data_IF_133215957721
#
_entry.id   IF_133215957721
#
_cell.length_a   1.000
_cell.length_b   1.000
_cell.length_c   1.000
_cell.angle_alpha   90.00
_cell.angle_beta   90.00
_cell.angle_gamma   90.00
#
_symmetry.space_group_name_H-M   'P 1'
#
loop_
_entity.id
_entity.type
_entity.pdbx_description
1 polymer ?
#
# COMPACT_ATOMS: atom_id res chain seq x y z
N UNK A 1 4.61 -36.99 8.32
CA UNK A 1 6.01 -36.44 8.38
C UNK A 1 6.53 -35.58 7.33
N UNK A 2 6.55 -34.26 7.79
CA UNK A 2 6.99 -33.00 6.96
C UNK A 2 8.01 -32.90 6.72
N UNK A 3 8.66 -33.51 5.41
CA UNK A 3 10.17 -32.62 5.34
C UNK A 3 10.47 -31.48 5.59
N UNK A 4 11.36 -31.04 6.01
CA UNK A 4 11.94 -29.60 6.26
C UNK A 4 12.33 -29.53 4.63
N UNK A 5 11.37 -27.75 4.43
CA UNK A 5 12.25 -27.63 3.27
C UNK A 5 14.02 -27.04 3.34
N UNK A 6 14.74 -27.64 2.66
CA UNK A 6 16.43 -27.20 2.95
C UNK A 6 16.20 -25.48 2.05
N UNK A 7 16.15 -24.84 3.28
CA UNK A 7 17.04 -23.34 2.71
C UNK A 7 17.62 -23.15 1.85
N UNK A 8 18.08 -22.96 0.20
CA UNK A 8 18.73 -22.83 -0.64
C UNK A 8 19.31 -21.07 -0.54
N UNK A 9 20.69 -21.89 -0.10
CA UNK A 9 21.45 -20.49 0.11
C UNK A 9 21.33 -19.23 -0.77
N UNK A 10 20.89 -17.97 -0.58
CA UNK A 10 20.80 -17.14 -2.01
C UNK A 10 19.27 -16.85 -2.12
N UNK A 11 18.32 -18.20 -1.69
CA UNK A 11 16.67 -17.47 -1.47
C UNK A 11 16.06 -16.58 -0.63
N UNK A 12 15.07 -15.77 -1.32
CA UNK A 12 14.24 -14.51 -0.08
C UNK A 12 13.51 -15.62 0.50
N UNK A 13 13.22 -16.22 2.05
CA UNK A 13 12.22 -17.09 2.23
C UNK A 13 11.12 -16.34 2.13
N UNK A 14 9.64 -16.99 1.46
CA UNK A 14 8.38 -16.52 1.43
C UNK A 14 7.88 -15.85 0.33
N UNK A 15 8.71 -15.33 -0.33
CA UNK A 15 9.21 -14.46 -1.98
C UNK A 15 8.59 -15.59 -2.86
N UNK A 16 9.61 -17.04 -3.10
CA UNK A 16 9.26 -18.16 -3.65
C UNK A 16 8.10 -18.52 -3.72
N UNK A 17 7.29 -18.79 -2.53
CA UNK A 17 6.18 -19.01 -2.23
C UNK A 17 4.92 -18.41 -2.44
N UNK A 18 4.87 -16.95 -2.98
CA UNK A 18 3.84 -15.94 -3.22
C UNK A 18 2.87 -16.37 -4.21
N UNK A 19 2.05 -16.56 -3.56
CA UNK A 19 0.65 -16.91 -4.48
C UNK A 19 0.09 -15.68 -4.69
N UNK A 20 -0.35 -14.63 -4.25
CA UNK A 20 -0.72 -13.31 -5.01
C UNK A 20 0.37 -12.43 -5.41
N UNK A 21 0.37 -11.61 -6.39
CA UNK A 21 1.18 -11.03 -6.17
C UNK A 21 0.54 -9.46 -7.29
N UNK A 22 1.17 -8.64 -6.80
CA UNK A 22 0.80 -7.47 -7.08
C UNK A 22 2.05 -6.72 -7.59
N UNK A 23 2.28 -6.11 -8.86
CA UNK A 23 3.17 -6.05 -9.60
C UNK A 23 2.79 -4.19 -9.85
N UNK A 24 3.53 -3.46 -9.39
CA UNK A 24 3.45 -1.99 -9.64
C UNK A 24 4.71 -1.54 -10.26
N UNK A 25 4.03 -0.60 -11.90
CA UNK A 25 5.18 -0.09 -12.38
C UNK A 25 5.12 1.26 -12.91
N UNK A 26 6.27 2.28 -12.29
CA UNK A 26 6.41 3.24 -12.25
C UNK A 26 6.35 4.12 -13.79
N UNK A 27 6.01 5.65 -14.19
CA UNK A 27 6.16 6.16 -15.25
C UNK A 27 7.28 6.05 -16.01
N UNK A 28 8.50 6.36 -14.87
CA UNK A 28 9.65 6.20 -15.50
C UNK A 28 10.60 4.70 -15.98
N UNK A 29 9.40 3.86 -15.58
CA UNK A 29 10.01 2.30 -16.19
C UNK A 29 8.93 2.54 -17.36
N UNK A 30 8.25 3.08 -17.70
CA UNK A 30 7.25 2.50 -18.98
C UNK A 30 7.52 3.91 -20.04
N UNK A 31 8.41 4.71 -19.56
CA UNK A 31 8.78 5.93 -20.70
C UNK A 31 10.35 5.75 -21.17
N UNK A 32 11.13 6.07 -22.20
CA UNK A 32 11.75 6.50 -22.58
C UNK A 32 12.71 7.99 -21.85
N UNK A 33 13.78 8.36 -21.91
CA UNK A 33 14.21 9.22 -21.40
C UNK A 33 13.58 10.57 -22.32
N UNK A 34 13.17 10.92 -23.06
CA UNK A 34 12.87 11.50 -24.03
C UNK A 34 11.55 11.83 -23.41
N UNK A 35 11.00 10.98 -22.72
CA UNK A 35 9.43 10.96 -21.80
C UNK A 35 8.35 10.18 -22.72
N UNK A 36 8.76 9.37 -24.29
CA UNK A 36 7.88 8.66 -24.80
C UNK A 36 7.23 7.49 -24.15
N UNK A 37 6.31 6.40 -24.67
CA UNK A 37 6.37 5.23 -23.76
C UNK A 37 7.08 4.37 -24.45
N UNK A 38 7.58 3.32 -23.84
CA UNK A 38 8.69 2.25 -24.07
C UNK A 38 7.77 1.04 -23.96
N UNK A 39 6.97 0.92 -25.08
CA UNK A 39 6.54 -0.38 -25.70
C UNK A 39 7.07 -1.40 -25.19
N UNK A 40 8.36 -1.68 -25.56
CA UNK A 40 9.26 -2.99 -24.68
C UNK A 40 8.60 -3.14 -23.74
N UNK A 41 9.00 -2.52 -22.79
CA UNK A 41 8.71 -2.44 -21.47
C UNK A 41 7.93 -2.53 -20.54
N UNK A 42 6.64 -2.11 -21.29
CA UNK A 42 5.02 -2.00 -21.11
C UNK A 42 4.91 -3.70 -22.02
N UNK A 43 5.07 -4.34 -22.45
CA UNK A 43 5.13 -5.48 -22.96
C UNK A 43 5.77 -6.89 -22.39
N UNK A 44 6.94 -6.18 -21.94
CA UNK A 44 7.84 -7.25 -20.75
C UNK A 44 7.04 -7.30 -19.23
N UNK A 45 6.59 -6.19 -18.96
CA UNK A 45 5.16 -6.40 -17.78
C UNK A 45 4.39 -6.99 -17.98
N UNK A 46 3.72 -7.22 -19.43
CA UNK A 46 2.92 -8.14 -19.95
C UNK A 46 2.88 -9.45 -19.96
N UNK A 47 4.12 -9.63 -20.12
CA UNK A 47 4.66 -11.12 -20.33
C UNK A 47 4.77 -11.87 -19.15
N UNK A 48 5.67 -11.27 -18.87
CA UNK A 48 5.88 -11.23 -16.61
C UNK A 48 4.53 -11.39 -16.08
N UNK A 49 3.78 -10.96 -16.15
CA UNK A 49 2.07 -11.13 -15.59
C UNK A 49 2.02 -12.23 -16.04
N UNK A 50 1.62 -12.48 -17.28
CA UNK A 50 1.23 -13.86 -18.09
C UNK A 50 2.03 -14.68 -17.45
N UNK A 51 3.15 -15.04 -17.53
CA UNK A 51 3.81 -15.97 -17.24
C UNK A 51 3.27 -16.74 -15.73
N UNK A 52 3.41 -15.37 -14.49
CA UNK A 52 3.06 -15.82 -13.20
C UNK A 52 1.93 -16.20 -13.60
N UNK A 53 0.83 -15.50 -13.76
CA UNK A 53 -0.30 -16.08 -13.96
C UNK A 53 -0.67 -17.62 -14.91
N UNK A 54 -0.17 -18.40 -15.86
CA UNK A 54 0.06 -19.62 -16.00
C UNK A 54 0.90 -20.29 -15.35
N UNK A 55 1.61 -19.80 -14.20
CA UNK A 55 2.51 -20.58 -13.22
C UNK A 55 1.04 -20.93 -12.13
N UNK A 56 0.34 -20.43 -11.88
CA UNK A 56 -0.95 -20.51 -11.07
C UNK A 56 -1.11 -19.49 -9.99
N UNK A 57 -0.33 -18.50 -10.09
CA UNK A 57 -0.42 -16.96 -9.06
C UNK A 57 -1.52 -15.78 -9.48
N UNK A 58 -2.07 -15.84 -8.68
CA UNK A 58 -3.04 -14.43 -8.83
C UNK A 58 -2.30 -13.23 -9.10
N UNK A 59 -2.80 -12.62 -10.45
CA UNK A 59 -1.50 -11.00 -10.70
C UNK A 59 -2.03 -10.04 -11.08
N UNK A 60 -1.62 -8.97 -9.58
CA UNK A 60 -2.85 -7.45 -9.97
C UNK A 60 -1.40 -6.56 -10.65
N UNK A 61 -1.80 -6.09 -11.61
CA UNK A 61 -1.23 -5.11 -12.14
C UNK A 61 -1.59 -3.19 -11.36
N UNK A 62 -0.95 -2.24 -11.00
CA UNK A 62 -0.87 -1.50 -10.60
C UNK A 62 0.28 -0.37 -12.01
N UNK A 63 -0.43 0.03 -12.59
CA UNK A 63 0.18 1.18 -13.77
C UNK A 63 -0.07 2.80 -13.24
N UNK A 64 1.12 2.77 -13.68
CA UNK A 64 0.92 3.85 -14.33
C UNK A 64 1.23 4.37 -15.51
N UNK A 65 1.25 5.78 -15.80
CA UNK A 65 1.77 7.13 -16.94
C UNK A 65 0.56 6.80 -18.03
N UNK A 66 -0.70 7.17 -17.24
CA UNK A 66 -1.75 7.70 -18.38
C UNK A 66 -1.86 9.30 -18.54
N UNK A 67 -1.40 10.09 -17.24
CA UNK A 67 -1.47 11.66 -18.16
C UNK A 67 -0.72 11.52 -19.22
N UNK A 68 1.41 11.21 -19.02
CA UNK A 68 1.79 11.19 -20.12
C UNK A 68 1.49 11.00 -21.10
N UNK A 69 1.19 9.52 -21.80
CA UNK A 69 -0.12 9.06 -22.76
C UNK A 69 -0.99 10.13 -23.30
N UNK A 70 -1.78 10.42 -22.33
CA UNK A 70 -2.88 11.94 -22.53
C UNK A 70 -1.91 13.08 -23.20
N UNK A 71 -1.19 13.49 -23.02
CA UNK A 71 0.00 14.68 -22.71
C UNK A 71 -0.11 14.51 -24.69
N UNK A 72 0.72 13.16 -24.61
CA UNK A 72 1.34 13.02 -26.42
C UNK A 72 0.28 12.36 -27.09
N UNK A 73 -0.93 12.51 -26.91
CA UNK A 73 -2.20 11.93 -27.32
C UNK A 73 -2.91 13.81 -28.18
N UNK A 74 -3.10 14.84 -26.73
CA UNK A 74 -3.40 15.85 -27.14
C UNK A 74 -2.42 17.16 -28.03
N UNK A 75 -1.20 16.51 -28.15
CA UNK A 75 -0.26 17.30 -28.78
C UNK A 75 0.97 18.22 -27.73
N UNK A 76 0.56 17.57 -26.83
CA UNK A 76 1.61 19.02 -25.81
C UNK A 76 2.71 18.73 -25.50
N UNK A 77 3.62 19.81 -25.69
CA UNK A 77 4.69 19.66 -25.79
C UNK A 77 5.52 19.45 -24.51
N UNK A 78 4.59 19.94 -23.24
CA UNK A 78 5.25 19.45 -21.73
C UNK A 78 4.10 19.51 -21.16
N UNK A 79 4.49 18.45 -19.61
CA UNK A 79 3.38 18.40 -18.62
C UNK A 79 2.46 19.49 -18.61
N UNK A 80 1.22 19.59 -18.67
CA UNK A 80 0.70 20.31 -17.88
C UNK A 80 0.95 20.85 -16.78
N UNK A 81 0.77 22.33 -16.05
CA UNK A 81 0.86 22.99 -14.49
C UNK A 81 -0.79 22.94 -14.16
N UNK A 82 -1.81 23.24 -14.77
CA UNK A 82 -2.88 23.13 -14.54
C UNK A 82 -3.62 21.05 -14.21
N UNK A 83 -4.34 21.90 -13.18
CA UNK A 83 -5.15 20.93 -12.82
C UNK A 83 -6.21 20.07 -13.45
N UNK A 84 -7.34 20.70 -13.96
CA UNK A 84 -7.68 20.48 -15.29
C UNK A 84 -7.11 19.78 -16.49
N UNK A 85 -6.17 20.48 -16.71
CA UNK A 85 -5.59 19.80 -18.16
C UNK A 85 -5.00 18.71 -18.04
N UNK A 86 -4.15 18.46 -16.66
CA UNK A 86 -3.33 17.03 -15.98
C UNK A 86 -4.57 15.76 -15.89
N UNK A 87 -6.28 16.43 -15.83
CA UNK A 87 -7.08 15.35 -15.40
C UNK A 87 -7.40 15.28 -16.50
N UNK A 88 -7.43 16.22 -17.59
CA UNK A 88 -7.77 16.03 -18.87
C UNK A 88 -7.12 15.09 -19.74
N UNK A 89 -5.82 15.17 -19.53
CA UNK A 89 -4.51 14.31 -20.26
C UNK A 89 -4.93 12.65 -19.39
N UNK A 90 -4.92 12.51 -18.17
CA UNK A 90 -5.30 11.59 -17.60
C UNK A 90 -6.63 10.49 -18.25
N UNK A 91 -7.62 11.54 -18.24
CA UNK A 91 -8.96 10.99 -19.35
C UNK A 91 -8.88 10.28 -20.53
N UNK A 92 -7.91 11.35 -21.14
CA UNK A 92 -7.78 10.97 -22.80
C UNK A 92 -6.40 9.50 -22.51
N UNK A 93 -5.52 9.87 -21.87
CA UNK A 93 -4.41 8.57 -21.78
C UNK A 93 -4.61 7.45 -21.07
N UNK A 94 -5.80 7.15 -20.38
CA UNK A 94 -6.34 5.89 -20.07
C UNK A 94 -6.72 5.03 -20.37
N UNK A 95 -7.27 5.32 -21.70
CA UNK A 95 -8.26 4.88 -22.88
C UNK A 95 -6.79 3.97 -23.87
N UNK A 96 -5.92 4.94 -24.17
CA UNK A 96 -4.79 4.64 -24.67
C UNK A 96 -3.96 3.46 -23.99
N UNK A 97 -3.51 3.85 -22.57
CA UNK A 97 -3.08 2.87 -21.68
C UNK A 97 -3.51 1.81 -21.74
N UNK A 98 -4.38 1.45 -21.50
CA UNK A 98 -5.49 0.26 -21.26
C UNK A 98 -5.98 -0.38 -22.56
N UNK A 99 -5.91 0.13 -23.47
CA UNK A 99 -5.86 -0.46 -25.24
C UNK A 99 -4.67 -0.92 -25.31
N UNK A 100 -3.64 -0.74 -25.00
CA UNK A 100 -2.14 -1.24 -25.30
C UNK A 100 -2.02 -2.39 -24.07
N UNK A 101 -2.25 -2.27 -22.80
CA UNK A 101 -2.77 -4.19 -21.90
C UNK A 101 -3.53 -4.88 -22.60
N UNK A 102 -4.63 -4.21 -23.08
CA UNK A 102 -5.40 -5.28 -23.70
C UNK A 102 -5.45 -6.01 -24.77
N UNK A 103 -4.52 -5.65 -25.61
CA UNK A 103 -4.04 -5.66 -26.96
C UNK A 103 -2.71 -6.36 -26.33
N UNK A 104 -1.91 -6.32 -25.92
CA UNK A 104 -0.64 -7.38 -24.68
C UNK A 104 -1.26 -8.64 -24.22
N UNK A 105 -2.24 -8.11 -23.38
CA UNK A 105 -2.60 -9.64 -22.43
C UNK A 105 -3.56 -10.32 -23.60
N UNK A 106 -4.15 -9.81 -24.75
CA UNK A 106 -5.25 -10.74 -25.57
C UNK A 106 -4.53 -11.61 -26.19
N UNK A 107 -3.51 -11.02 -26.83
CA UNK A 107 -2.25 -12.15 -27.84
C UNK A 107 -1.73 -13.17 -27.06
N UNK A 108 -1.48 -13.05 -25.39
CA UNK A 108 -1.18 -13.77 -24.53
C UNK A 108 -2.35 -14.65 -23.96
N UNK A 109 -3.48 -14.47 -24.65
CA UNK A 109 -4.67 -15.61 -23.94
C UNK A 109 -5.11 -15.27 -22.63
N UNK A 110 -5.08 -14.34 -21.87
CA UNK A 110 -5.29 -14.27 -21.48
C UNK A 110 -6.29 -12.31 -21.24
N UNK A 111 -7.64 -12.52 -20.55
CA UNK A 111 -8.28 -11.59 -20.46
C UNK A 111 -8.16 -10.36 -19.54
N UNK A 112 -8.03 -8.86 -19.49
CA UNK A 112 -7.76 -8.02 -18.36
C UNK A 112 -8.71 -6.94 -18.03
N UNK A 113 -9.11 -6.53 -16.72
CA UNK A 113 -10.23 -5.96 -16.72
C UNK A 113 -9.28 -4.46 -15.92
N UNK A 114 -9.62 -3.50 -16.32
CA UNK A 114 -9.17 -1.85 -15.89
C UNK A 114 -10.20 -2.07 -14.52
N UNK A 115 -9.61 -1.42 -13.53
CA UNK A 115 -10.57 -1.06 -12.01
C UNK A 115 -9.76 0.19 -11.85
N UNK A 116 -10.10 1.93 -11.73
CA UNK A 116 -9.72 2.91 -11.49
C UNK A 116 -10.25 3.18 -10.00
N UNK A 117 -9.26 3.73 -9.03
CA UNK A 117 -9.51 3.77 -8.09
C UNK A 117 -9.40 5.42 -7.25
N UNK A 118 -9.71 5.48 -6.52
CA UNK A 118 -9.34 6.95 -5.65
C UNK A 118 -8.88 6.26 -4.08
N UNK A 119 -7.99 7.20 -3.39
CA UNK A 119 -8.02 6.78 -1.83
C UNK A 119 -8.90 6.02 -1.05
N UNK A 120 -10.43 7.34 -1.04
CA UNK A 120 -11.21 7.26 -0.53
C UNK A 120 -12.17 6.02 -0.70
N UNK A 121 -12.04 5.17 -1.77
CA UNK A 121 -12.14 3.87 -2.00
C UNK A 121 -12.17 2.74 -1.03
N UNK A 122 -11.11 3.27 -0.44
CA UNK A 122 -10.64 2.39 0.56
C UNK A 122 -11.01 2.34 1.82
N UNK A 123 -11.26 3.98 2.22
CA UNK A 123 -11.78 4.33 3.45
C UNK A 123 -13.06 4.45 3.94
N UNK A 124 -13.97 4.01 2.92
CA UNK A 124 -15.80 3.56 3.01
C UNK A 124 -15.80 2.25 2.96
N UNK A 125 -16.41 1.40 4.05
CA UNK A 125 -16.24 0.55 4.43
C UNK A 125 -17.39 -0.32 3.59
N UNK A 126 -17.97 0.28 2.57
CA UNK A 126 -18.96 -0.11 1.70
C UNK A 126 -18.42 -0.75 0.70
N UNK A 127 -17.84 0.72 -0.14
CA UNK A 127 -16.93 0.52 -1.21
C UNK A 127 -15.91 -0.19 -1.19
N UNK A 128 -14.85 -0.12 0.14
CA UNK A 128 -13.71 -1.67 0.24
C UNK A 128 -14.35 -2.79 0.37
N UNK A 129 -15.53 -3.20 0.65
CA UNK A 129 -16.04 -4.64 0.52
C UNK A 129 -16.47 -4.88 -0.79
N UNK A 130 -17.05 -4.10 -1.56
CA UNK A 130 -17.73 -4.23 -2.68
C UNK A 130 -16.20 -3.97 -3.89
N UNK A 131 -15.09 -3.31 -3.89
CA UNK A 131 -14.04 -3.59 -4.80
C UNK A 131 -13.19 -4.40 -4.52
N UNK A 132 -12.86 -5.24 -3.09
CA UNK A 132 -12.68 -6.39 -2.73
C UNK A 132 -13.54 -7.67 -2.82
N UNK A 133 -14.53 -7.48 -3.27
CA UNK A 133 -15.66 -8.81 -3.68
C UNK A 133 -15.25 -9.01 -5.57
N UNK A 134 -15.08 -7.41 -5.82
CA UNK A 134 -14.52 -7.27 -7.56
C UNK A 134 -13.56 -8.26 -8.09
N UNK A 135 -12.19 -7.60 -7.55
CA UNK A 135 -11.12 -7.65 -7.96
C UNK A 135 -11.08 -9.62 -7.63
N UNK A 136 -11.59 -9.59 -6.44
CA UNK A 136 -11.87 -11.05 -6.08
C UNK A 136 -12.02 -12.40 -6.81
N UNK A 137 -13.82 -11.19 -7.56
CA UNK A 137 -14.31 -12.18 -8.62
C UNK A 137 -13.64 -11.96 -9.82
N UNK A 138 -12.69 -10.55 -10.12
CA UNK A 138 -11.53 -11.26 -11.57
C UNK A 138 -10.76 -11.77 -11.45
N UNK A 139 -9.91 -12.09 -10.41
CA UNK A 139 -8.98 -13.16 -10.07
C UNK A 139 -9.86 -14.52 -9.91
N UNK A 140 -10.60 -15.09 -9.61
CA UNK A 140 -11.27 -15.85 -9.87
C UNK A 140 -11.85 -16.20 -11.47
N UNK A 141 -12.04 -15.96 -11.69
CA UNK A 141 -12.27 -16.18 -13.51
C UNK A 141 -10.94 -15.78 -13.98
N UNK A 142 -9.66 -15.86 -13.54
CA UNK A 142 -8.76 -15.99 -14.35
C UNK A 142 -8.32 -14.41 -15.33
N UNK A 143 -8.78 -13.53 -14.74
CA UNK A 143 -8.91 -12.02 -15.41
C UNK A 143 -7.40 -11.41 -14.65
N UNK A 144 -6.68 -10.87 -15.44
CA UNK A 144 -6.15 -9.71 -14.75
C UNK A 144 -6.33 -8.14 -14.26
N UNK A 145 -6.61 -8.00 -13.17
CA UNK A 145 -6.84 -6.62 -12.85
C UNK A 145 -5.95 -5.50 -13.12
N UNK A 146 -5.83 -4.58 -14.30
CA UNK A 146 -5.33 -3.36 -14.27
C UNK A 146 -5.64 -2.48 -13.96
N UNK A 147 -5.09 -1.73 -12.42
CA UNK A 147 -5.43 -1.08 -11.75
C UNK A 147 -5.07 0.43 -11.77
N UNK A 148 -5.05 1.37 -11.50
CA UNK A 148 -4.77 2.95 -11.87
C UNK A 148 -5.60 3.63 -11.08
N UNK A 149 -5.07 4.52 -10.51
CA UNK A 149 -5.68 6.27 -9.50
C UNK A 149 -6.88 6.78 -10.71
N UNK A 150 -8.05 7.54 -10.22
CA UNK A 150 -8.97 7.32 -11.28
C UNK A 150 -8.55 9.50 -10.83
N UNK A 151 -7.78 9.59 -11.57
CA UNK A 151 -7.08 10.68 -11.75
C UNK A 151 -7.81 12.14 -12.46
N UNK A 152 -8.81 11.51 -13.16
CA UNK A 152 -9.82 12.17 -13.76
C UNK A 152 -11.07 12.77 -12.61
N UNK A 153 -11.05 12.24 -11.29
CA UNK A 153 -11.81 12.58 -10.56
C UNK A 153 -11.55 12.96 -8.94
N UNK A 154 -10.12 12.35 -9.02
CA UNK A 154 -9.42 12.71 -7.82
C UNK A 154 -8.92 14.24 -7.63
N UNK A 155 -9.61 14.70 -6.17
CA UNK A 155 -9.55 15.78 -5.89
C UNK A 155 -8.12 16.42 -4.55
N UNK A 156 -7.30 14.75 -4.44
CA UNK A 156 -6.28 15.15 -3.69
C UNK A 156 -5.18 16.58 -3.69
N UNK A 157 -4.91 16.22 -5.10
CA UNK A 157 -4.39 17.87 -5.62
C UNK A 157 -5.13 19.45 -5.51
N UNK A 158 -6.60 19.10 -4.65
CA UNK A 158 -7.25 20.00 -4.75
C UNK A 158 -7.10 20.96 -3.40
N UNK A 159 -6.25 19.77 -2.94
CA UNK A 159 -6.17 20.78 -1.36
C UNK A 159 -4.75 21.40 -1.17
N UNK A 160 -3.99 21.36 -2.49
CA UNK A 160 -2.39 22.30 -2.44
C UNK A 160 -3.06 23.40 -2.61
N UNK A 161 -4.36 24.14 -2.90
CA UNK A 161 -5.05 25.33 -3.54
C UNK A 161 -5.54 26.08 -2.31
N UNK A 162 -5.50 25.08 -0.94
CA UNK A 162 -6.24 25.61 0.65
C UNK A 162 -4.40 26.11 1.31
N UNK A 163 -3.58 26.07 1.12
CA UNK A 163 -2.40 26.38 1.93
C UNK A 163 -2.17 25.28 3.20
N UNK A 164 -2.72 24.16 2.84
CA UNK A 164 -2.02 22.81 3.92
C UNK A 164 -1.43 22.15 2.92
N UNK A 165 -0.04 22.33 3.80
CA UNK A 165 1.02 20.98 3.06
C UNK A 165 1.12 19.57 3.58
N UNK A 166 -0.09 19.23 3.38
CA UNK A 166 -0.76 17.94 3.70
C UNK A 166 0.62 17.01 2.33
N UNK A 167 0.94 16.69 2.67
CA UNK A 167 1.85 15.52 1.17
C UNK A 167 0.61 14.54 0.59
N UNK A 168 0.46 15.41 -0.85
CA UNK A 168 -0.57 14.79 -1.21
C UNK A 168 0.33 13.95 -2.14
N UNK A 169 -0.27 12.37 -2.06
CA UNK A 169 0.10 11.16 -2.64
C UNK A 169 -0.74 10.52 -3.66
N UNK A 170 -0.73 11.83 -4.97
CA UNK A 170 -0.97 11.01 -5.98
C UNK A 170 0.34 10.20 -6.44
N UNK A 171 0.04 8.90 -6.10
CA UNK A 171 1.56 8.20 -6.29
C UNK A 171 1.00 6.76 -5.99
N UNK A 172 0.77 6.39 -7.28
CA UNK A 172 0.61 4.20 -7.37
C UNK A 172 1.31 3.44 -6.34
N UNK A 173 2.27 4.14 -5.85
CA UNK A 173 3.44 3.39 -4.96
C UNK A 173 2.30 2.96 -3.57
N UNK A 174 1.90 4.20 -3.30
CA UNK A 174 0.86 4.08 -1.76
C UNK A 174 -0.58 3.22 -2.21
N UNK A 175 -1.52 3.73 -3.66
CA UNK A 175 -2.28 2.77 -3.90
C UNK A 175 -2.03 1.30 -4.30
N UNK A 176 -0.32 0.97 -4.47
CA UNK A 176 0.10 -0.36 -4.71
C UNK A 176 0.27 -1.57 -3.67
N UNK A 177 0.47 -0.43 -2.60
CA UNK A 177 0.63 -1.14 -0.81
C UNK A 177 -0.67 -1.29 -0.67
N UNK A 178 -1.55 -0.11 -0.37
CA UNK A 178 -3.00 -0.53 -0.32
C UNK A 178 -4.00 -1.86 -0.50
N UNK A 179 -3.83 -1.83 -2.23
CA UNK A 179 -4.40 -3.25 -2.74
C UNK A 179 -3.35 -4.13 -2.18
N UNK A 180 -1.87 -4.53 -2.26
CA UNK A 180 -1.33 -5.50 -1.54
C UNK A 180 -1.94 -5.88 0.00
N UNK A 181 -2.04 -4.82 1.03
CA UNK A 181 -2.46 -5.15 2.38
C UNK A 181 -4.14 -5.42 2.27
N UNK A 182 -4.60 -4.93 1.61
CA UNK A 182 -6.11 -5.17 1.87
C UNK A 182 -6.83 -6.40 1.16
N UNK A 183 -6.42 -6.41 0.34
CA UNK A 183 -6.44 -8.13 -0.46
C UNK A 183 -5.76 -8.93 0.06
N UNK A 184 -4.80 -8.97 0.94
CA UNK A 184 -4.09 -9.49 1.23
C UNK A 184 -2.91 -10.43 0.26
N UNK A 185 -2.06 -9.47 -0.74
CA UNK A 185 -1.33 -10.17 -0.96
C UNK A 185 0.30 -10.35 -0.47
N UNK A 186 0.54 -11.48 -1.22
CA UNK A 186 2.13 -12.50 0.03
C UNK A 186 3.10 -11.44 -1.07
N UNK A 187 3.26 -10.87 -1.92
CA UNK A 187 4.21 -10.20 -2.32
C UNK A 187 3.83 -8.80 -3.31
N UNK A 188 4.45 -7.94 -3.15
CA UNK A 188 4.39 -6.63 -3.62
C UNK A 188 5.74 -6.20 -4.69
N UNK A 189 5.67 -6.08 -5.68
CA UNK A 189 6.89 -5.43 -6.65
C UNK A 189 6.87 -4.54 -7.46
N UNK A 190 7.40 -3.49 -6.48
CA UNK A 190 7.81 -2.45 -6.90
C UNK A 190 8.52 -1.81 -8.02
N UNK A 191 8.44 -1.73 -9.18
CA UNK A 191 9.13 -1.20 -11.04
C UNK A 191 9.66 -0.07 -10.94
N UNK A 192 10.80 0.08 -10.61
CA UNK A 192 11.80 1.58 -10.55
C UNK A 192 12.75 1.47 -11.89
N UNK A 193 13.36 2.98 -11.70
CA UNK A 193 14.31 3.30 -12.62
C UNK A 193 15.60 2.96 -12.40
N UNK A 194 15.87 2.22 -10.60
CA UNK A 194 16.83 2.48 -10.20
C UNK A 194 17.06 1.29 -10.06
N UNK A 195 18.06 0.51 -9.69
CA UNK A 195 18.47 -1.27 -9.09
C UNK A 195 17.39 -1.52 -7.86
N UNK A 196 17.41 -0.58 -6.84
CA UNK A 196 16.69 -1.41 -5.21
C UNK A 196 17.08 0.19 -4.73
N UNK A 197 16.91 0.19 -3.24
CA UNK A 197 17.49 1.12 -2.18
C UNK A 197 18.52 1.26 -1.90
N UNK A 198 19.20 2.13 -1.95
CA UNK A 198 20.96 2.43 -1.63
C UNK A 198 20.81 3.35 -0.36
N UNK A 199 22.18 3.13 0.45
CA UNK A 199 22.50 3.69 1.69
C UNK A 199 22.76 5.06 1.61
N UNK A 200 23.19 5.49 0.42
CA UNK A 200 23.13 7.23 0.05
C UNK A 200 22.98 7.17 -1.64
N UNK A 201 22.33 8.52 -2.26
CA UNK A 201 22.52 8.53 -3.63
C UNK A 201 23.14 8.47 -4.60
N UNK A 202 23.27 6.80 -5.12
CA UNK A 202 23.83 6.48 -5.99
C UNK A 202 24.99 7.38 -7.41
N UNK A 203 23.86 8.66 -7.19
CA UNK A 203 24.18 9.80 -8.68
C UNK A 203 25.35 10.63 -8.26
N UNK A 204 25.66 10.69 -7.14
CA UNK A 204 26.13 11.60 -5.80
C UNK A 204 27.74 11.05 -5.39
N UNK A 205 27.22 9.77 -5.00
CA UNK A 205 28.11 8.92 -4.39
C UNK A 205 28.56 7.51 -5.07
N UNK A 206 29.39 7.73 -5.69
CA UNK A 206 29.76 5.83 -6.78
C UNK A 206 29.74 4.78 -5.80
N UNK A 207 30.23 4.96 -4.74
CA UNK A 207 30.41 4.23 -3.42
C UNK A 207 28.75 3.49 -2.93
N UNK A 208 27.81 4.02 -3.64
CA UNK A 208 26.54 3.95 -2.55
C UNK A 208 26.45 2.32 -2.46
N UNK A 209 26.26 2.01 -1.69
CA UNK A 209 25.26 0.17 -1.85
C UNK A 209 24.17 0.16 -1.35
N UNK A 210 23.75 -0.89 -2.62
CA UNK A 210 22.45 -1.26 -2.96
C UNK A 210 22.32 -2.11 -1.26
N UNK A 211 21.11 -2.25 -0.78
CA UNK A 211 20.61 -2.34 0.28
C UNK A 211 19.50 -3.78 -0.40
N UNK A 212 20.17 -4.51 -0.26
CA UNK A 212 19.60 -6.04 -0.57
C UNK A 212 18.52 -6.61 0.38
N UNK A 213 18.24 -6.24 1.96
CA UNK A 213 17.37 -6.72 2.31
C UNK A 213 17.21 -5.66 3.39
N UNK A 214 16.16 -5.28 3.76
CA UNK A 214 15.88 -3.95 5.03
C UNK A 214 14.77 -4.36 5.99
N UNK A 215 15.76 -4.80 6.88
CA UNK A 215 14.69 -5.34 7.82
C UNK A 215 14.14 -4.63 9.01
N UNK A 216 14.52 -2.62 9.33
CA UNK A 216 14.39 -2.37 9.91
C UNK A 216 14.12 -0.45 9.14
N UNK A 217 13.13 -0.78 8.32
CA UNK A 217 12.56 0.19 7.42
C UNK A 217 13.07 1.96 8.19
N UNK A 218 12.80 1.74 9.51
CA UNK A 218 12.41 2.96 10.63
C UNK A 218 13.53 3.96 10.36
N UNK A 219 14.45 3.07 10.49
CA UNK A 219 16.23 3.89 10.73
C UNK A 219 16.84 3.79 9.45
N UNK A 220 16.35 4.13 7.87
CA UNK A 220 16.58 4.40 6.75
C UNK A 220 16.85 5.75 6.89
N UNK A 221 15.83 6.83 7.70
CA UNK A 221 16.44 7.90 8.09
C UNK A 221 17.66 8.73 8.80
N UNK A 222 18.32 7.61 9.08
CA UNK A 222 19.20 7.49 10.31
C UNK A 222 20.68 7.19 9.65
N UNK A 223 20.34 6.84 8.37
CA UNK A 223 22.13 6.32 7.78
C UNK A 223 22.43 7.97 7.09
N UNK A 224 23.49 8.10 7.19
CA UNK A 224 24.27 8.99 6.87
C UNK A 224 23.84 9.03 5.01
N UNK A 225 23.11 10.38 4.71
CA UNK A 225 22.39 10.66 3.58
C UNK A 225 21.18 10.10 3.43
N UNK A 226 20.63 9.67 4.57
CA UNK A 226 19.26 8.96 4.40
C UNK A 226 18.09 9.71 3.89
N UNK A 227 16.93 9.23 3.93
CA UNK A 227 15.56 9.96 3.10
C UNK A 227 15.08 10.77 3.65
N UNK A 228 15.92 11.46 5.03
CA UNK A 228 15.80 12.87 5.80
C UNK A 228 16.41 14.20 4.88
N UNK A 229 17.86 14.28 4.42
CA UNK A 229 18.24 14.88 3.60
C UNK A 229 18.72 15.60 2.30
N UNK A 230 18.84 14.38 2.02
CA UNK A 230 19.41 14.08 0.21
C UNK A 230 18.49 13.08 -0.57
N UNK A 231 18.03 12.05 0.21
CA UNK A 231 17.17 11.02 -0.53
C UNK A 231 16.12 11.84 -0.67
N UNK A 232 15.71 12.84 -0.25
CA UNK A 232 14.32 13.41 -0.13
C UNK A 232 14.12 13.61 -1.35
N UNK A 233 14.66 13.79 -2.45
CA UNK A 233 13.22 14.90 -3.51
C UNK A 233 12.86 13.96 -5.05
N UNK A 234 13.19 12.39 -4.85
CA UNK A 234 12.99 11.47 -5.76
C UNK A 234 11.88 10.68 -5.47
N UNK A 235 11.49 9.96 -6.16
CA UNK A 235 10.31 8.97 -6.39
C UNK A 235 10.89 7.58 -5.55
N UNK A 236 11.96 7.07 -5.07
CA UNK A 236 11.98 6.42 -4.02
C UNK A 236 11.63 6.31 -2.59
N UNK A 237 11.47 7.75 -2.07
CA UNK A 237 11.12 7.86 -1.29
C UNK A 237 9.22 6.67 -1.02
N UNK A 238 8.67 7.25 -1.95
CA UNK A 238 7.30 7.03 -2.31
C UNK A 238 7.19 5.46 -2.07
N UNK A 239 8.58 5.07 -2.66
CA UNK A 239 8.48 3.21 -3.23
C UNK A 239 8.57 2.50 -1.63
N UNK A 240 9.71 3.24 -0.72
CA UNK A 240 10.14 3.23 0.16
C UNK A 240 9.07 2.98 1.65
N UNK A 241 8.39 4.15 1.29
CA UNK A 241 7.15 4.29 1.95
C UNK A 241 6.02 3.26 2.09
N UNK A 242 5.68 3.02 0.48
CA UNK A 242 4.79 2.25 -0.16
C UNK A 242 5.16 0.33 0.50
N UNK A 243 6.72 0.06 0.31
CA UNK A 243 6.78 -1.32 1.14
C UNK A 243 7.23 -1.30 2.19
N UNK A 244 7.23 -0.25 2.88
CA UNK A 244 7.02 -0.53 4.74
C UNK A 244 5.39 -0.53 4.81
N UNK A 245 4.79 0.16 3.97
CA UNK A 245 3.49 -0.44 4.41
C UNK A 245 3.08 -1.71 4.14
N UNK A 246 3.30 -2.19 2.83
CA UNK A 246 3.34 -3.51 2.64
C UNK A 246 3.85 -4.66 3.47
N UNK A 247 5.03 -4.13 4.21
CA UNK A 247 5.56 -5.13 4.92
C UNK A 247 4.96 -5.14 6.46
N UNK A 248 4.88 -4.40 6.84
CA UNK A 248 3.77 -3.88 7.81
C UNK A 248 2.68 -4.83 8.35
N UNK A 249 2.13 -4.96 6.88
CA UNK A 249 1.12 -5.22 6.23
C UNK A 249 0.99 -6.67 6.14
N UNK A 250 2.36 -7.85 6.30
CA UNK A 250 2.23 -9.04 6.38
C UNK A 250 2.55 -9.17 4.43
N UNK A 251 2.87 -8.37 3.75
CA UNK A 251 3.21 -8.55 2.39
C UNK A 251 4.44 -8.24 2.35
N UNK A 252 5.20 -9.53 1.70
CA UNK A 252 6.33 -9.09 0.96
C UNK A 252 6.71 -7.97 0.10
N UNK A 253 7.55 -6.80 0.25
CA UNK A 253 7.52 -6.25 -1.00
C UNK A 253 9.26 -5.79 -1.63
N UNK A 254 9.36 -6.05 -2.49
CA UNK A 254 10.98 -5.74 -3.36
C UNK A 254 11.03 -4.62 -4.32
N UNK A 255 11.76 -3.56 -3.88
CA UNK A 255 11.92 -2.34 -4.72
C UNK A 255 12.63 -2.80 -5.88
N UNK A 256 12.68 -2.98 -6.77
CA UNK A 256 13.68 -3.46 -8.26
C UNK A 256 13.54 -2.69 -9.32
N UNK A 257 14.79 -2.82 -10.19
CA UNK A 257 14.66 -2.12 -11.76
C UNK A 257 13.67 -2.76 -12.30
N UNK A 258 12.91 -1.90 -13.00
CA UNK A 258 11.97 -2.38 -14.10
C UNK A 258 12.31 -2.08 -15.45
N UNK A 259 13.54 -1.69 -15.80
CA UNK A 259 14.67 -1.40 -17.20
C UNK A 259 15.25 -2.74 -17.34
N UNK A 260 15.54 -3.67 -15.90
CA UNK A 260 16.07 -5.00 -16.46
C UNK A 260 15.23 -5.73 -17.19
N UNK A 261 15.45 -6.82 -17.49
CA UNK A 261 14.66 -7.85 -18.43
C UNK A 261 14.86 -9.44 -17.83
N UNK A 262 13.52 -9.61 -17.48
CA UNK A 262 13.36 -10.91 -16.33
C UNK A 262 13.43 -10.66 -15.08
N UNK A 263 13.34 -9.40 -14.63
CA UNK A 263 13.59 -8.69 -13.37
C UNK A 263 12.49 -9.48 -12.36
N UNK A 264 11.30 -9.89 -13.35
CA UNK A 264 10.38 -9.62 -12.34
C UNK A 264 10.16 -11.16 -12.34
N UNK A 265 10.83 -12.55 -13.29
CA UNK A 265 10.69 -13.82 -12.77
C UNK A 265 11.95 -14.39 -11.79
N UNK A 266 12.82 -13.44 -12.28
CA UNK A 266 13.97 -13.46 -10.39
C UNK A 266 13.79 -12.97 -9.67
N UNK A 267 12.91 -12.03 -9.19
CA UNK A 267 12.34 -11.48 -7.97
C UNK A 267 11.09 -12.42 -8.00
N UNK A 268 9.93 -13.13 -8.07
CA UNK A 268 9.49 -13.82 -7.91
C UNK A 268 10.18 -15.50 -7.56
N UNK A 269 11.31 -15.92 -7.99
CA UNK A 269 11.77 -17.17 -7.72
C UNK A 269 12.90 -16.78 -6.54
N UNK A 270 12.41 -15.95 -6.13
CA UNK A 270 12.97 -15.34 -4.43
C UNK A 270 14.97 -14.70 -4.88
N UNK A 271 15.51 -14.86 -6.00
CA UNK A 271 16.50 -14.24 -5.96
C UNK A 271 17.01 -13.34 -5.61
N UNK A 272 17.86 -12.89 -5.33
CA UNK A 272 18.69 -11.55 -4.53
C UNK A 272 18.93 -10.19 -5.43
N UNK A 273 17.83 -9.77 -5.97
CA UNK A 273 17.62 -8.53 -7.19
C UNK A 273 16.56 -7.81 -6.10
N UNK A 274 17.23 -6.69 -6.58
CA UNK A 274 16.56 -5.27 -6.06
C UNK A 274 16.65 -5.34 -4.17
N UNK A 275 16.04 -4.58 -3.85
CA UNK A 275 15.91 -4.14 -2.27
C UNK A 275 14.42 -5.16 -1.78
N UNK A 276 14.83 -5.90 -0.34
CA UNK A 276 13.70 -6.64 -0.26
C UNK A 276 13.47 -6.25 1.61
N UNK A 277 11.75 -6.43 1.41
CA UNK A 277 11.32 -5.48 3.04
C UNK A 277 10.53 -6.92 3.08
N UNK A 278 11.15 -7.65 4.52
CA UNK A 278 10.27 -8.88 4.21
C UNK A 278 9.22 -8.52 5.50
N UNK A 279 8.13 -9.25 4.79
CA UNK A 279 7.01 -9.39 5.30
C UNK A 279 7.16 -9.43 6.99
N UNK A 280 6.62 -9.10 7.49
CA UNK A 280 6.54 -8.80 9.11
C UNK A 280 5.28 -9.62 9.65
N UNK A 281 5.59 -10.89 10.20
CA UNK A 281 4.94 -11.71 10.96
C UNK A 281 3.87 -11.47 12.25
N UNK A 282 2.55 -11.75 12.37
CA UNK A 282 2.06 -11.84 13.29
C UNK A 282 0.32 -11.32 13.05
N UNK A 283 0.12 -10.50 11.83
CA UNK A 283 -1.03 -9.65 12.17
C UNK A 283 -2.05 -10.84 10.98
N UNK A 284 -3.04 -11.40 11.80
CA UNK A 284 -3.99 -11.40 10.45
C UNK A 284 -4.99 -10.87 10.04
N UNK A 285 -5.58 -11.00 8.58
CA UNK A 285 -6.13 -9.95 7.70
C UNK A 285 -7.24 -9.07 8.68
N UNK A 286 -7.93 -9.41 9.46
CA UNK A 286 -8.52 -7.93 10.52
C UNK A 286 -7.67 -7.28 10.85
N UNK A 287 -6.49 -7.41 11.59
CA UNK A 287 -5.89 -6.63 12.65
C UNK A 287 -4.81 -6.16 11.08
N UNK A 288 -4.53 -6.31 10.27
CA UNK A 288 -3.84 -5.65 9.28
C UNK A 288 -4.65 -4.35 8.76
N UNK A 289 -5.90 -5.17 8.46
CA UNK A 289 -6.73 -3.81 8.18
C UNK A 289 -7.36 -2.64 9.06
N UNK A 290 -7.16 -2.81 10.74
CA UNK A 290 -7.22 -2.00 11.70
C UNK A 290 -5.92 -1.22 11.41
N UNK A 291 -4.96 -1.83 10.89
CA UNK A 291 -3.85 -1.19 11.32
C UNK A 291 -2.98 -0.15 10.19
N UNK A 292 -3.44 -0.31 9.22
CA UNK A 292 -2.94 0.55 7.73
C UNK A 292 -4.11 0.52 6.77
N UNK A 293 -5.16 0.00 7.06
CA UNK A 293 -6.27 0.23 6.03
C UNK A 293 -7.04 1.63 5.95
N UNK A 294 -6.96 2.30 7.27
CA UNK A 294 -7.98 3.02 7.66
C UNK A 294 -7.85 4.17 8.50
N UNK A 295 -7.96 5.55 7.59
CA UNK A 295 -7.76 6.40 8.81
C UNK A 295 -8.35 6.69 9.99
N UNK A 296 -7.99 7.23 11.48
CA UNK A 296 -8.69 6.38 12.44
C UNK A 296 -9.89 7.90 12.45
N UNK A 297 -11.26 7.65 12.60
CA UNK A 297 -12.25 8.70 12.68
C UNK A 297 -12.04 9.17 13.92
N UNK A 298 -11.64 9.31 14.86
CA UNK A 298 -11.70 9.83 16.08
C UNK A 298 -10.45 8.94 16.76
N UNK A 299 -10.50 9.60 18.08
CA UNK A 299 -9.76 9.44 19.45
C UNK A 299 -10.28 9.26 20.43
N UNK A 300 -9.78 7.42 20.94
CA UNK A 300 -9.62 7.40 22.23
C UNK A 300 -8.50 7.69 23.42
N UNK A 301 -8.97 8.54 23.90
CA UNK A 301 -7.51 8.99 25.05
C UNK A 301 -7.49 8.19 26.24
N UNK A 302 -6.86 6.75 26.82
CA UNK A 302 -6.65 5.85 27.59
C UNK A 302 -6.02 6.46 28.87
N UNK A 303 -6.35 5.83 30.08
CA UNK A 303 -5.73 5.58 31.32
C UNK A 303 -4.56 4.70 30.99
N UNK A 304 -3.83 4.96 32.18
CA UNK A 304 -2.17 4.37 32.42
C UNK A 304 -2.59 2.75 32.44
N UNK A 305 -3.72 2.51 33.34
CA UNK A 305 -3.95 1.06 33.43
C UNK A 305 -4.60 0.42 32.35
N UNK A 306 -4.98 0.95 31.28
CA UNK A 306 -5.84 0.71 30.50
C UNK A 306 -4.38 0.34 29.11
N UNK A 307 -4.01 1.25 28.81
CA UNK A 307 -2.37 1.56 28.49
C UNK A 307 -1.74 0.06 28.49
N UNK A 308 -1.13 -0.42 29.89
CA UNK A 308 -0.51 -1.47 30.41
C UNK A 308 -1.35 -2.77 30.49
N UNK A 309 -2.85 -2.89 30.62
CA UNK A 309 -3.69 -4.28 30.43
C UNK A 309 -3.92 -4.37 29.09
N UNK A 310 -3.91 -3.27 27.89
CA UNK A 310 -3.66 -3.46 26.50
C UNK A 310 -2.25 -4.09 26.18
N UNK A 311 -1.09 -3.07 26.72
CA UNK A 311 0.66 -3.99 26.28
C UNK A 311 0.73 -5.32 26.57
N UNK A 312 0.94 -5.20 28.10
CA UNK A 312 1.21 -6.43 29.09
C UNK A 312 -0.01 -7.32 29.05
N UNK A 313 -1.07 -7.35 28.76
CA UNK A 313 -2.28 -8.71 29.37
C UNK A 313 -3.00 -8.94 27.75
N UNK A 314 -2.81 -8.26 26.96
CA UNK A 314 -3.42 -8.46 25.58
C UNK A 314 -4.69 -8.24 25.60
N UNK A 315 -5.08 -7.70 26.74
CA UNK A 315 -6.83 -7.34 27.47
C UNK A 315 -7.42 -6.79 26.04
N UNK A 316 -9.02 -7.07 25.99
CA UNK A 316 -9.66 -5.51 25.47
C UNK A 316 -9.27 -4.48 26.29
N UNK A 317 -9.87 -3.10 25.26
CA UNK A 317 -10.36 -2.08 25.96
C UNK A 317 -11.73 -1.95 26.44
N UNK A 318 -11.90 -1.92 27.57
CA UNK A 318 -13.24 -1.41 28.38
C UNK A 318 -13.23 0.25 28.24
N UNK A 319 -14.25 0.32 28.60
CA UNK A 319 -14.94 1.94 28.71
C UNK A 319 -14.14 2.62 29.65
N UNK A 320 -14.49 1.84 30.95
CA UNK A 320 -13.36 2.57 32.17
C UNK A 320 -12.13 2.66 31.70
N UNK A 321 -11.39 2.19 30.94
CA UNK A 321 -9.82 2.67 30.53
C UNK A 321 -9.87 3.84 29.94
N UNK A 322 -11.44 4.31 29.10
CA UNK A 322 -10.72 5.70 28.61
C UNK A 322 -11.41 7.26 29.13
N UNK A 323 -10.87 7.74 29.03
CA UNK A 323 -10.90 9.33 29.59
C UNK A 323 -11.45 10.04 28.61
N UNK A 324 -11.59 10.31 27.77
CA UNK A 324 -12.04 11.11 26.64
C UNK A 324 -12.25 10.30 25.24
N UNK A 325 -13.08 10.65 24.97
CA UNK A 325 -14.07 10.62 23.33
C UNK A 325 -13.61 11.70 22.21
N UNK A 326 -12.92 11.67 21.17
CA UNK A 326 -12.95 12.74 20.64
C UNK A 326 -13.31 12.39 18.83
N UNK A 327 -13.40 13.30 18.08
CA UNK A 327 -13.98 12.80 17.06
C UNK A 327 -15.43 12.39 16.61
N UNK A 328 -16.35 12.16 15.59
CA UNK A 328 -17.53 11.59 15.15
C UNK A 328 -17.17 10.12 13.91
N UNK A 329 -17.56 8.69 14.46
CA UNK A 329 -17.36 7.50 14.10
C UNK A 329 -18.67 6.68 14.50
N UNK A 330 -18.89 5.82 13.64
CA UNK A 330 -19.61 5.40 13.47
C UNK A 330 -19.25 3.70 14.49
N UNK A 331 -20.40 2.30 14.51
CA UNK A 331 -20.12 1.62 15.34
C UNK A 331 -19.15 0.89 14.16
N UNK A 332 -18.28 -0.09 14.04
CA UNK A 332 -17.35 -0.46 13.12
C UNK A 332 -16.24 0.00 12.10
N UNK A 333 -16.37 1.36 12.55
CA UNK A 333 -15.48 2.25 12.45
C UNK A 333 -14.01 2.19 13.41
N UNK A 334 -12.65 2.35 12.46
CA UNK A 334 -10.80 2.50 13.15
C UNK A 334 -11.06 4.33 14.05
N UNK A 335 -10.84 3.81 15.47
CA UNK A 335 -10.35 4.74 16.21
C UNK A 335 -8.88 4.73 16.60
N UNK A 336 -8.00 5.81 16.69
CA UNK A 336 -7.07 5.64 17.63
C UNK A 336 -6.86 5.83 18.74
N UNK A 337 -5.91 4.87 19.45
CA UNK A 337 -5.74 4.99 20.58
C UNK A 337 -4.68 5.88 21.50
N UNK A 338 -4.71 6.85 21.57
CA UNK A 338 -3.79 7.73 22.67
C UNK A 338 -3.59 7.02 24.17
N UNK A 339 -2.57 7.31 24.83
CA UNK A 339 -1.90 7.19 26.10
C UNK A 339 -1.99 8.53 26.61
N UNK A 340 -1.66 8.62 28.22
CA UNK A 340 -1.52 9.55 29.02
C UNK A 340 -0.52 11.07 28.30
N UNK A 341 0.34 10.25 28.36
CA UNK A 341 1.75 11.06 27.46
C UNK A 341 1.72 11.54 26.07
N UNK A 342 -0.33 11.26 25.54
CA UNK A 342 -0.45 11.86 24.55
C UNK A 342 0.62 11.29 22.83
N UNK A 343 1.13 9.94 23.05
CA UNK A 343 1.76 8.85 22.45
C UNK A 343 0.63 8.22 21.81
N UNK A 344 0.74 7.81 20.42
CA UNK A 344 -0.18 6.59 19.81
C UNK A 344 0.32 5.28 21.00
N UNK A 345 -0.76 4.31 21.19
CA UNK A 345 -0.66 3.34 22.05
C UNK A 345 -1.26 2.33 20.62
N UNK A 346 -2.13 2.38 19.90
CA UNK A 346 -2.32 1.61 18.69
C UNK A 346 -3.99 2.53 18.02
N UNK A 347 -4.08 1.47 17.59
CA UNK A 347 -5.58 1.40 16.69
C UNK A 347 -7.25 0.37 17.12
N UNK A 348 -7.65 0.58 17.29
CA UNK A 348 -8.79 -0.30 17.55
C UNK A 348 -10.32 -0.17 16.45
N UNK A 349 -11.26 -0.87 16.55
CA UNK A 349 -12.62 -0.89 15.57
C UNK A 349 -13.46 -0.90 16.78
N UNK A 350 -14.22 0.29 16.73
CA UNK A 350 -15.18 0.40 17.80
C UNK A 350 -16.22 -0.22 18.01
N UNK A 351 -17.06 -0.85 18.86
CA UNK A 351 -18.52 -1.66 18.99
C UNK A 351 -19.31 -0.47 19.12
N UNK A 352 -19.64 0.74 18.95
CA UNK A 352 -20.54 1.62 19.35
C UNK A 352 -20.11 2.86 18.36
N UNK A 353 -21.18 3.72 18.05
CA UNK A 353 -20.56 4.74 18.01
C UNK A 353 -20.27 6.30 18.53
N UNK A 354 -19.59 7.40 18.43
CA UNK A 354 -19.04 8.44 18.79
C UNK A 354 -19.80 8.65 20.21
N UNK A 355 -21.15 8.97 20.08
CA UNK A 355 -22.33 8.79 21.32
C UNK A 355 -22.49 7.97 21.78
N UNK A 356 -22.38 7.06 22.05
CA UNK A 356 -22.75 5.91 22.55
C UNK A 356 -21.15 5.61 23.36
N UNK A 357 -20.30 5.53 22.73
CA UNK A 357 -18.64 5.25 23.04
C UNK A 357 -18.47 6.60 24.22
N UNK A 358 -18.85 7.51 23.99
CA UNK A 358 -19.08 8.86 25.51
C UNK A 358 -20.32 8.47 26.48
N UNK A 359 -21.42 8.11 26.35
CA UNK A 359 -22.15 7.85 27.46
C UNK A 359 -21.44 6.75 28.18
N UNK A 360 -21.54 5.71 27.61
CA UNK A 360 -20.54 4.42 28.15
C UNK A 360 -19.15 4.89 28.93
N UNK A 361 -18.36 5.63 28.47
CA UNK A 361 -17.61 6.53 29.70
C UNK A 361 -17.42 7.18 30.38
N UNK A 362 -18.80 7.66 30.63
CA UNK A 362 -19.57 8.00 31.46
C UNK A 362 -20.47 7.44 32.62
N UNK A 363 -20.05 6.06 32.76
CA UNK A 363 -20.53 5.19 33.33
C UNK A 363 -22.42 4.50 32.79
N UNK A 364 -22.81 5.13 31.90
CA UNK A 364 -24.21 4.48 30.89
C UNK A 364 -23.58 3.92 29.87
N UNK A 365 -23.34 2.57 29.87
CA UNK A 365 -23.51 1.73 28.78
C UNK A 365 -24.64 1.55 27.97
N UNK A 366 -24.39 0.93 26.82
CA UNK A 366 -25.67 0.97 25.76
C UNK A 366 -26.64 0.05 25.89
N UNK A 367 -27.95 0.06 25.76
CA UNK A 367 -29.19 -0.85 26.32
C UNK A 367 -28.22 -2.36 25.32
N UNK A 368 -28.44 -3.47 26.67
CA UNK A 368 -28.35 -4.83 26.36
C UNK A 368 -26.61 -4.81 26.75
N UNK A 369 -26.05 -4.03 26.93
CA UNK A 369 -23.87 -4.04 27.13
C UNK A 369 -24.38 -3.92 28.66
N UNK A 370 -23.14 -4.84 28.83
CA UNK A 370 -23.08 -5.03 30.26
C UNK A 370 -21.07 -4.46 30.30
N UNK A 371 -21.05 -4.30 31.51
CA UNK A 371 -19.46 -3.36 31.70
C UNK A 371 -18.48 -3.99 31.68
N UNK A 372 -18.49 -5.04 31.56
CA UNK A 372 -17.69 -6.04 31.01
C UNK A 372 -17.39 -6.16 29.45
N UNK A 373 -18.17 -6.25 29.10
CA UNK A 373 -17.95 -5.59 27.25
C UNK A 373 -17.09 -4.97 26.87
N UNK A 374 -16.40 -5.52 25.34
CA UNK A 374 -15.14 -4.44 25.30
C UNK A 374 -15.92 -3.52 24.60
N UNK A 375 -15.09 -1.80 24.58
CA UNK A 375 -15.37 -0.71 24.10
C UNK A 375 -14.86 -1.23 22.29
N UNK A 376 -13.72 -1.67 22.76
CA UNK A 376 -12.47 -2.18 21.27
C UNK A 376 -12.16 -3.24 21.87
N UNK A 377 -12.54 -4.74 21.06
CA UNK A 377 -12.08 -6.64 21.41
C UNK A 377 -10.50 -6.56 20.52
N UNK A 378 -10.15 -7.23 21.47
CA UNK A 378 -8.55 -7.59 21.49
C UNK A 378 -8.53 -8.17 20.21
N UNK A 379 -9.38 -8.96 19.75
CA UNK A 379 -8.84 -9.30 18.00
C UNK A 379 -9.17 -8.14 16.62
N UNK A 380 -9.99 -6.77 17.47
CA UNK A 380 -9.88 -5.29 16.88
C UNK A 380 -9.05 -4.57 16.81
N UNK A 381 -7.92 -5.23 17.76
CA UNK A 381 -6.88 -3.86 17.93
C UNK A 381 -5.85 -4.43 17.53
N UNK A 382 -4.91 -3.21 16.85
CA UNK A 382 -3.56 -3.61 16.78
C UNK A 382 -2.78 -1.97 17.59
N UNK A 383 -1.46 -2.61 18.52
CA UNK A 383 -0.60 -2.07 19.47
C UNK A 383 -0.11 -1.49 18.27
N UNK A 384 0.90 -0.17 18.54
CA UNK A 384 2.33 0.04 18.17
C UNK A 384 3.44 -0.22 18.55
N UNK A 385 4.64 -0.75 18.13
CA UNK A 385 5.64 -1.12 19.24
C UNK A 385 6.14 -0.21 19.85
N UNK A 386 7.02 -0.47 21.25
CA UNK A 386 7.34 0.60 21.60
C UNK A 386 8.87 0.96 20.89
N UNK A 387 8.97 2.40 20.49
CA UNK A 387 10.40 2.99 20.46
C UNK A 387 11.65 2.58 20.97
#
# INVERSE_FOLDING_TARGET
>A
MSVPAVAVEGLRPGVAEARRVVLKVGTKVLAHDDGRLALSRLFSVVEAAAALWRAGREVLLVSSGAVGLGRDALGLERMPDELCDRQACAAVGQTRLMGLYDSGFSRLGLPCGQVLLAESDFDDRVRYLNLRSTLATLLRRGVVPVINENDAVSTVELAYVEGERQRIFGDNDRLSALVATKLGADLLVLLTDVAGVFDRDPRRHPEARLLSRVDAPDRLGELPGGAGSELGRGGIVSKIEAAVVAARGGCHAVVASGREPGVVARVVAGEEVGSWFPARSGLGARRRWIAFAVAPRGVLHLDGGAVEALRRRGASLLAAGVRRVEGDFARGEVVELRGPDGGTVGRGMVHCDAAGARRWCGGEPPAGVRNHHALVHRDHLVLEEEK
#
